data_IF_113720633239
#
_entry.id   IF_113720633239
#
_cell.length_a   1.000
_cell.length_b   1.000
_cell.length_c   1.000
_cell.angle_alpha   90.00
_cell.angle_beta   90.00
_cell.angle_gamma   90.00
#
_symmetry.space_group_name_H-M   'P 1'
#
loop_
_entity.id
_entity.type
_entity.pdbx_description
1 polymer ?
#
# COMPACT_ATOMS: atom_id res chain seq x y z
N UNK A 1 0.96 6.01 -2.31
CA UNK A 1 -0.28 5.74 -2.10
C UNK A 1 -0.70 4.82 -2.19
N UNK A 2 -1.30 3.96 -1.60
CA UNK A 2 -2.71 2.62 -1.76
C UNK A 2 -3.37 3.04 -2.82
N UNK A 3 -3.35 1.99 -4.19
CA UNK A 3 -4.81 2.51 -5.15
C UNK A 3 -5.46 0.82 -4.89
N UNK A 4 -6.78 1.42 -3.98
CA UNK A 4 -7.50 -0.07 -3.60
C UNK A 4 -8.64 -0.71 -4.57
N UNK A 5 -8.52 -0.50 -6.27
CA UNK A 5 -9.39 -0.65 -6.55
C UNK A 5 -8.93 -0.67 -8.11
N UNK A 6 -9.78 -0.96 -9.11
CA UNK A 6 -9.05 -0.99 -10.56
C UNK A 6 -9.78 0.23 -11.40
N UNK A 7 -9.21 0.56 -12.30
CA UNK A 7 -9.32 1.62 -13.51
C UNK A 7 -9.75 0.80 -14.69
N UNK A 8 -11.03 0.78 -14.75
CA UNK A 8 -11.58 0.14 -15.92
C UNK A 8 -13.52 0.56 -16.08
N UNK A 9 -13.48 1.45 -17.30
CA UNK A 9 -14.55 1.63 -17.86
C UNK A 9 -15.74 0.80 -17.27
N UNK A 10 -17.05 1.20 -17.27
CA UNK A 10 -18.03 0.67 -16.27
C UNK A 10 -18.92 -0.35 -17.52
N UNK A 11 -18.92 -0.14 -18.73
CA UNK A 11 -19.24 -0.62 -19.67
C UNK A 11 -18.32 -1.46 -20.46
N UNK A 12 -18.96 -3.10 -20.25
CA UNK A 12 -18.14 -4.05 -20.74
C UNK A 12 -17.36 -4.77 -19.78
N UNK A 13 -17.20 -3.96 -18.25
CA UNK A 13 -16.73 -4.30 -16.83
C UNK A 13 -17.26 -5.83 -16.56
N UNK A 14 -17.11 -7.18 -15.96
CA UNK A 14 -17.88 -7.75 -15.11
C UNK A 14 -16.86 -8.04 -13.70
N UNK A 15 -16.97 -7.50 -13.07
CA UNK A 15 -16.75 -7.80 -11.49
C UNK A 15 -16.62 -9.59 -11.48
N UNK A 16 -15.19 -10.22 -10.40
CA UNK A 16 -14.95 -11.81 -10.09
C UNK A 16 -16.57 -11.81 -9.25
N UNK A 17 -17.44 -12.97 -9.72
CA UNK A 17 -18.05 -13.65 -8.86
C UNK A 17 -17.52 -14.14 -7.96
N UNK A 18 -18.89 -13.67 -6.76
CA UNK A 18 -18.95 -14.11 -5.82
C UNK A 18 -18.00 -13.45 -4.42
N UNK A 19 -17.38 -12.56 -5.10
CA UNK A 19 -16.68 -11.30 -4.13
C UNK A 19 -17.65 -10.25 -3.70
N UNK A 20 -18.07 -9.95 -2.21
CA UNK A 20 -18.64 -9.18 -2.04
C UNK A 20 -18.36 -7.79 -1.93
N UNK A 21 -17.31 -7.50 -2.23
CA UNK A 21 -17.43 -6.56 -2.20
C UNK A 21 -16.19 -5.70 -3.78
N UNK A 22 -16.30 -4.91 -4.77
CA UNK A 22 -15.92 -5.11 -5.48
C UNK A 22 -15.60 -3.49 -6.04
N UNK A 23 -14.21 -2.90 -6.25
CA UNK A 23 -14.09 -1.63 -6.78
C UNK A 23 -13.62 -1.35 -7.62
N UNK A 24 -14.09 0.00 -8.38
CA UNK A 24 -13.63 0.51 -9.43
C UNK A 24 -13.96 1.70 -9.84
N UNK A 25 -12.87 2.60 -10.64
CA UNK A 25 -13.08 4.13 -11.12
C UNK A 25 -12.80 3.97 -12.50
N UNK A 26 -13.63 4.55 -13.06
CA UNK A 26 -13.56 5.67 -14.50
C UNK A 26 -11.79 5.60 -14.97
N UNK A 27 -11.32 5.00 -16.01
CA UNK A 27 -9.76 5.31 -16.25
C UNK A 27 -9.83 7.14 -16.29
N UNK A 28 -10.36 7.96 -16.50
CA UNK A 28 -10.45 9.25 -16.48
C UNK A 28 -10.43 9.59 -15.14
N UNK A 29 -10.80 9.21 -14.29
CA UNK A 29 -10.60 9.24 -12.46
C UNK A 29 -8.97 9.25 -12.32
N UNK A 30 -8.39 8.77 -13.23
CA UNK A 30 -6.47 8.46 -12.45
C UNK A 30 -5.91 10.33 -12.67
N UNK A 31 -6.67 11.34 -13.37
CA UNK A 31 -6.02 12.70 -12.88
C UNK A 31 -6.50 13.00 -11.49
N UNK A 32 -7.00 12.09 -10.55
CA UNK A 32 -7.02 12.83 -9.26
C UNK A 32 -5.43 12.42 -8.64
N UNK A 33 -5.05 11.47 -8.95
CA UNK A 33 -3.66 11.03 -8.40
C UNK A 33 -2.82 12.50 -8.89
N UNK A 34 -2.21 13.29 -9.79
CA UNK A 34 -2.05 14.41 -9.89
C UNK A 34 -2.76 15.31 -9.23
N UNK A 35 -3.67 15.82 -9.10
CA UNK A 35 -4.46 16.57 -7.96
C UNK A 35 -3.56 16.01 -6.74
N UNK A 36 -3.65 15.02 -6.07
CA UNK A 36 -3.14 14.82 -4.99
C UNK A 36 -1.63 14.94 -4.54
N UNK A 37 -1.09 14.98 -5.74
CA UNK A 37 0.42 14.93 -5.47
C UNK A 37 1.00 13.35 -5.60
N UNK A 38 0.59 12.68 -6.59
CA UNK A 38 0.78 11.08 -6.26
C UNK A 38 1.86 10.88 -7.08
N UNK A 39 3.44 10.81 -6.81
CA UNK A 39 4.48 10.27 -7.54
C UNK A 39 4.44 8.95 -7.69
N UNK A 40 3.90 8.25 -7.04
CA UNK A 40 3.80 6.33 -6.98
C UNK A 40 2.53 5.37 -6.36
N UNK A 41 2.19 4.95 -6.79
CA UNK A 41 0.91 3.68 -6.04
C UNK A 41 1.59 2.56 -5.91
N UNK A 42 1.18 1.73 -4.83
CA UNK A 42 0.61 0.81 -4.64
C UNK A 42 -0.42 -0.25 -4.91
N UNK A 43 -0.08 -1.19 -6.03
CA UNK A 43 -1.12 -2.27 -5.85
C UNK A 43 -1.62 -3.68 -5.23
N UNK A 44 -0.11 -3.62 -4.48
CA UNK A 44 -0.55 -5.26 -3.67
C UNK A 44 -1.22 -5.03 -3.10
N UNK A 45 -2.88 -5.18 -3.21
CA UNK A 45 -4.29 -4.98 -2.52
C UNK A 45 -5.03 -5.95 -2.60
N UNK A 46 -6.35 -6.88 -2.16
CA UNK A 46 -7.26 -7.63 -2.68
C UNK A 46 -8.25 -7.15 -3.23
N UNK A 47 -8.24 -5.95 -3.81
CA UNK A 47 -9.14 -5.49 -4.61
C UNK A 47 -8.28 -4.61 -5.56
N UNK A 48 -7.32 -4.79 -6.46
CA UNK A 48 -6.69 -4.46 -8.09
C UNK A 48 -6.69 -5.45 -8.61
N UNK A 49 -7.67 -6.47 -7.81
CA UNK A 49 -8.38 -7.86 -9.10
C UNK A 49 -9.68 -7.99 -8.99
N UNK A 50 -10.19 -6.70 -8.60
CA UNK A 50 -11.46 -7.22 -8.38
C UNK A 50 -12.26 -6.85 -10.22
N UNK A 51 -12.19 -6.82 -11.26
CA UNK A 51 -12.33 -6.90 -12.52
C UNK A 51 -11.32 -8.08 -13.21
N UNK A 52 -11.16 -9.11 -12.76
CA UNK A 52 -10.44 -9.85 -13.49
C UNK A 52 -8.81 -9.45 -13.59
N UNK A 53 -8.00 -10.52 -14.81
CA UNK A 53 -7.37 -10.08 -15.17
C UNK A 53 -7.31 -9.13 -16.12
N UNK A 54 -8.73 -8.82 -17.02
CA UNK A 54 -8.47 -7.35 -17.45
C UNK A 54 -8.97 -5.84 -16.44
N UNK A 55 -9.49 -6.09 -15.76
CA UNK A 55 -9.66 -5.10 -14.27
C UNK A 55 -7.71 -4.85 -14.11
N UNK A 56 -6.65 -5.45 -13.99
CA UNK A 56 -5.80 -5.63 -13.84
C UNK A 56 -4.96 -4.60 -14.65
N UNK A 57 -5.23 -5.23 -15.89
CA UNK A 57 -4.16 -5.02 -17.03
C UNK A 57 -4.68 -3.44 -17.44
N UNK A 58 -5.72 -2.93 -17.62
CA UNK A 58 -6.19 -1.79 -17.85
C UNK A 58 -5.86 -1.18 -16.84
N UNK A 59 -6.34 -1.17 -15.46
CA UNK A 59 -5.51 -0.76 -14.26
C UNK A 59 -3.94 -0.45 -14.46
N UNK A 60 -3.09 -1.29 -14.70
CA UNK A 60 -1.72 -0.73 -15.14
C UNK A 60 -1.59 0.38 -16.98
N UNK A 61 -2.07 -0.12 -17.74
CA UNK A 61 -2.63 0.19 -18.55
C UNK A 61 -2.49 2.38 -18.77
N UNK A 62 -3.78 2.48 -17.40
CA UNK A 62 -3.67 3.57 -17.31
C UNK A 62 -3.19 4.68 -16.51
N UNK A 63 -1.98 3.85 -15.39
CA UNK A 63 -0.81 4.30 -14.79
C UNK A 63 0.18 4.60 -15.57
N UNK A 64 0.55 3.39 -16.48
CA UNK A 64 1.43 3.99 -17.74
C UNK A 64 0.81 4.92 -18.43
N UNK A 65 0.15 5.21 -18.94
CA UNK A 65 -0.28 6.60 -19.47
C UNK A 65 -0.37 7.76 -18.81
N UNK A 66 -0.74 7.78 -17.66
CA UNK A 66 -0.38 8.80 -16.89
C UNK A 66 1.19 9.47 -16.48
N UNK A 67 1.87 8.51 -16.82
CA UNK A 67 3.49 8.34 -16.32
C UNK A 67 3.36 7.96 -14.78
N UNK A 68 2.33 7.44 -14.10
CA UNK A 68 2.31 7.08 -12.71
C UNK A 68 3.14 5.85 -12.23
N UNK A 69 4.34 5.72 -11.88
CA UNK A 69 4.64 4.52 -11.71
C UNK A 69 4.18 3.64 -10.39
N UNK A 70 4.00 2.61 -9.67
CA UNK A 70 3.48 1.28 -9.27
C UNK A 70 4.37 0.28 -8.81
N UNK A 71 4.21 -0.35 -7.74
CA UNK A 71 4.56 -1.36 -7.35
C UNK A 71 3.93 -2.60 -6.66
N UNK A 72 4.39 -3.83 -6.75
CA UNK A 72 3.27 -4.73 -6.11
C UNK A 72 1.80 -5.25 -6.73
N UNK A 73 2.30 -4.92 -7.68
CA UNK A 73 1.20 -6.01 -9.16
C UNK A 73 1.49 -5.47 -10.35
N UNK A 74 1.82 -6.75 -11.02
CA UNK A 74 2.24 -6.28 -12.57
C UNK A 74 1.62 -7.36 -13.86
N UNK A 75 1.93 -7.28 -15.00
CA UNK A 75 1.28 -8.15 -15.73
C UNK A 75 2.48 -9.35 -15.96
N UNK A 76 3.21 -9.64 -14.91
CA UNK A 76 4.12 -11.19 -14.66
C UNK A 76 4.62 -10.42 -13.53
N UNK A 77 5.57 -12.04 -12.77
CA UNK A 77 5.87 -11.84 -11.36
C UNK A 77 6.69 -10.61 -11.68
N UNK A 78 7.75 -10.69 -12.54
CA UNK A 78 9.16 -9.69 -13.04
C UNK A 78 8.41 -8.16 -12.27
N UNK A 79 6.93 -7.94 -13.48
CA UNK A 79 6.52 -6.91 -13.21
C UNK A 79 6.14 -6.10 -11.82
N UNK A 80 5.81 -7.63 -11.07
CA UNK A 80 4.95 -7.27 -9.54
C UNK A 80 5.91 -6.94 -8.70
N UNK A 81 7.37 -7.49 -8.91
CA UNK A 81 8.30 -7.77 -8.20
C UNK A 81 9.08 -6.33 -8.65
N UNK A 82 8.94 -5.40 -9.33
CA UNK A 82 9.56 -3.91 -9.24
C UNK A 82 9.95 -2.99 -8.29
N UNK A 83 11.04 -2.88 -8.20
CA UNK A 83 11.69 -1.31 -7.18
C UNK A 83 11.09 -0.59 -7.56
N UNK A 84 10.65 0.78 -6.88
CA UNK A 84 10.88 1.90 -7.55
C UNK A 84 11.87 2.58 -6.67
N UNK A 85 12.85 3.44 -7.36
CA UNK A 85 13.71 4.60 -6.65
C UNK A 85 13.43 5.81 -6.91
N UNK A 86 13.87 6.64 -5.62
CA UNK A 86 14.16 7.94 -6.31
C UNK A 86 15.45 8.11 -5.08
N UNK A 87 15.68 9.38 -6.10
CA UNK A 87 17.07 10.37 -5.51
C UNK A 87 16.59 11.59 -5.10
N UNK A 88 16.72 11.77 -3.79
CA UNK A 88 15.38 13.09 -3.07
C UNK A 88 17.23 13.31 -2.30
N UNK A 89 17.40 14.55 -2.32
CA UNK A 89 18.64 15.01 -1.57
C UNK A 89 20.25 14.32 -1.36
N UNK A 90 20.35 13.79 -2.87
CA UNK A 90 21.63 12.73 -3.21
C UNK A 90 21.34 11.70 -2.55
N UNK A 91 20.22 11.41 -1.81
CA UNK A 91 19.57 9.88 -1.31
C UNK A 91 19.13 9.21 -1.78
N UNK A 92 19.30 7.91 -2.16
CA UNK A 92 18.27 6.87 -3.23
C UNK A 92 18.01 5.83 -2.10
N UNK A 93 16.41 6.20 -2.42
CA UNK A 93 15.09 5.29 -1.41
C UNK A 93 14.30 4.35 -2.57
N UNK A 94 14.38 3.46 -2.06
CA UNK A 94 13.61 2.46 -2.81
C UNK A 94 12.39 2.28 -2.29
N UNK A 95 11.20 1.56 -2.96
CA UNK A 95 9.95 1.42 -2.53
C UNK A 95 9.58 0.14 -2.60
N UNK A 96 8.73 -0.51 -2.27
CA UNK A 96 8.63 -2.23 -2.47
C UNK A 96 7.22 -2.11 -1.48
N UNK A 97 6.28 -2.94 -2.24
CA UNK A 97 4.86 -3.50 -1.98
C UNK A 97 4.71 -5.23 -2.11
N UNK A 98 3.85 -5.10 -1.14
CA UNK A 98 3.35 -6.73 -1.34
C UNK A 98 2.34 -6.84 -0.49
N UNK A 99 1.61 -8.01 -0.34
CA UNK A 99 0.28 -8.57 -0.33
C UNK A 99 0.24 -9.60 0.68
N UNK A 100 -0.21 -9.58 2.06
CA UNK A 100 -0.69 -10.94 2.63
C UNK A 100 -2.37 -11.44 2.49
N UNK A 101 -2.97 -10.91 1.70
CA UNK A 101 -4.71 -10.70 1.23
C UNK A 101 -5.01 -11.59 0.06
N UNK A 102 -3.83 -12.62 -0.38
CA UNK A 102 -4.27 -13.39 -1.35
C UNK A 102 -4.77 -14.73 -0.64
N UNK A 103 -6.36 -14.43 0.16
CA UNK A 103 -6.60 -15.86 0.45
C UNK A 103 -7.39 -16.83 -0.30
N UNK A 104 -7.78 -16.07 -1.15
CA UNK A 104 -8.35 -16.44 -2.56
C UNK A 104 -7.56 -16.62 -3.45
N UNK A 105 -7.00 -18.10 -4.28
CA UNK A 105 -6.49 -17.55 -5.90
C UNK A 105 -7.38 -17.03 -6.69
N UNK A 106 -9.21 -17.02 -6.39
CA UNK A 106 -10.21 -16.80 -7.13
C UNK A 106 -10.21 -14.95 -7.03
N UNK A 107 -9.93 -14.17 -6.28
CA UNK A 107 -10.84 -13.04 -5.84
C UNK A 107 -9.01 -12.20 -6.36
N UNK A 108 -8.11 -12.57 -5.58
CA UNK A 108 -6.35 -12.09 -5.79
C UNK A 108 -5.47 -12.87 -6.41
N UNK A 109 -5.22 -13.14 -7.11
CA UNK A 109 -4.04 -13.83 -8.04
C UNK A 109 -2.96 -13.50 -7.81
N UNK A 110 -1.92 -13.75 -7.29
CA UNK A 110 -0.05 -13.79 -7.91
C UNK A 110 0.09 -13.91 -8.96
N UNK A 111 1.06 -12.93 -9.55
CA UNK A 111 1.65 -13.06 -10.56
C UNK A 111 2.09 -14.29 -10.46
N UNK A 112 2.23 -14.38 -11.87
CA UNK A 112 3.68 -15.97 -12.28
C UNK A 112 4.06 -14.97 -13.07
N UNK A 113 5.60 -15.89 -13.71
CA UNK A 113 6.15 -15.67 -14.74
C UNK A 113 5.54 -15.50 -16.26
N UNK A 114 4.51 -15.61 -16.28
CA UNK A 114 3.49 -15.56 -17.41
C UNK A 114 2.72 -14.93 -17.14
N UNK A 115 1.61 -14.75 -16.21
CA UNK A 115 0.67 -14.13 -16.16
C UNK A 115 0.36 -13.20 -14.86
N UNK A 116 -0.83 -11.90 -15.19
CA UNK A 116 -0.45 -10.76 -14.57
C UNK A 116 -0.83 -10.92 -12.84
N UNK A 117 -0.77 -10.25 -12.24
CA UNK A 117 -1.28 -10.60 -10.44
C UNK A 117 -0.38 -9.61 -9.78
N UNK A 118 -0.62 -9.49 -7.99
CA UNK A 118 0.26 -9.35 -7.44
C UNK A 118 1.55 -10.04 -6.78
N UNK A 119 2.27 -8.92 -5.91
CA UNK A 119 3.20 -9.65 -5.77
C UNK A 119 2.95 -10.29 -4.15
N UNK A 120 3.08 -11.34 -3.44
CA UNK A 120 1.98 -11.94 -2.55
C UNK A 120 3.25 -11.69 -1.70
N UNK A 121 2.90 -11.48 -0.17
CA UNK A 121 3.49 -11.91 1.08
C UNK A 121 2.93 -12.84 1.97
N UNK A 122 1.60 -13.34 1.56
CA UNK A 122 1.50 -14.73 2.48
C UNK A 122 2.41 -16.01 2.62
N UNK A 123 3.24 -15.96 1.59
CA UNK A 123 4.63 -16.80 1.81
C UNK A 123 5.76 -15.71 1.41
N UNK A 124 6.43 -15.66 1.98
CA UNK A 124 7.00 -14.27 1.69
C UNK A 124 8.67 -14.09 1.28
N UNK A 125 8.77 -15.31 1.02
CA UNK A 125 10.53 -15.34 0.43
C UNK A 125 10.80 -14.71 -0.46
N UNK A 126 9.66 -14.11 -1.48
CA UNK A 126 10.56 -13.53 -3.21
C UNK A 126 9.91 -12.46 -2.38
N UNK A 127 9.60 -11.67 -1.42
CA UNK A 127 9.14 -10.38 -1.50
C UNK A 127 10.57 -9.99 -0.44
N UNK A 128 10.65 -10.96 0.34
CA UNK A 128 11.77 -10.71 1.37
C UNK A 128 12.96 -10.87 0.41
N UNK A 129 13.43 -11.21 -0.71
CA UNK A 129 14.30 -11.65 -1.33
C UNK A 129 14.05 -9.79 -2.01
N UNK A 130 13.62 -9.31 -2.36
CA UNK A 130 13.19 -8.27 -3.07
C UNK A 130 13.88 -6.70 -2.14
N UNK A 131 13.34 -6.89 -0.65
CA UNK A 131 13.53 -6.02 0.17
C UNK A 131 15.30 -6.11 0.46
N UNK A 132 15.60 -6.93 0.30
CA UNK A 132 17.23 -7.28 0.93
C UNK A 132 17.83 -6.60 -0.55
N UNK A 133 17.40 -7.04 -1.91
CA UNK A 133 17.54 -6.73 -2.75
C UNK A 133 17.62 -4.91 -2.92
N UNK A 134 16.77 -4.66 -2.76
CA UNK A 134 16.15 -2.77 -2.55
C UNK A 134 17.52 -2.56 -1.22
N UNK A 135 17.77 -2.89 -0.44
CA UNK A 135 18.58 -2.55 0.51
C UNK A 135 19.99 -2.59 0.28
N UNK A 136 20.55 -3.53 -0.74
CA UNK A 136 21.65 -3.53 -1.40
C UNK A 136 22.08 -2.59 -2.47
N UNK A 137 21.05 -1.99 -3.03
CA UNK A 137 20.96 -1.21 -4.46
C UNK A 137 19.94 0.48 -3.95
N UNK A 138 20.24 0.66 -2.53
CA UNK A 138 19.54 1.94 -2.45
C UNK A 138 20.12 2.63 -0.69
N UNK A 139 20.40 3.68 -0.45
CA UNK A 139 20.43 4.07 1.00
C UNK A 139 19.28 4.05 2.01
N UNK A 140 18.04 4.13 1.32
CA UNK A 140 16.59 3.53 2.07
C UNK A 140 15.97 2.65 1.66
N UNK A 141 14.66 1.74 2.54
CA UNK A 141 13.53 1.15 2.13
C UNK A 141 12.29 1.28 2.49
N UNK A 142 11.80 1.96 2.31
CA UNK A 142 10.21 1.64 2.70
C UNK A 142 9.42 0.72 2.09
N UNK A 143 9.01 -0.39 2.77
CA UNK A 143 8.06 -1.39 2.58
C UNK A 143 6.81 -0.98 3.17
N UNK A 144 5.62 -1.40 2.01
CA UNK A 144 4.43 -0.91 1.92
C UNK A 144 3.94 -2.43 2.22
N UNK A 145 2.94 -2.92 3.41
CA UNK A 145 2.53 -4.06 2.93
C UNK A 145 0.80 -4.34 3.76
N UNK A 146 -0.04 -4.96 2.30
CA UNK A 146 -1.43 -4.95 2.08
C UNK A 146 -1.85 -6.13 3.29
N UNK A 147 -1.87 -6.54 4.45
CA UNK A 147 -2.18 -7.68 5.58
C UNK A 147 -3.19 -7.26 6.68
N UNK A 148 -3.48 -8.61 7.43
CA UNK A 148 -3.68 -8.20 9.08
C UNK A 148 -5.19 -8.58 8.67
N UNK A 149 -6.26 -8.29 9.42
CA UNK A 149 -7.84 -8.57 8.94
C UNK A 149 -8.96 -7.24 9.38
N UNK A 150 -9.79 -7.25 8.55
CA UNK A 150 -10.32 -5.72 8.13
C UNK A 150 -10.91 -6.10 9.90
N UNK A 151 -11.19 -4.46 9.80
CA UNK A 151 -12.22 -3.99 11.25
C UNK A 151 -10.77 -4.31 12.39
N UNK A 152 -10.18 -5.10 12.46
CA UNK A 152 -9.45 -5.25 13.88
C UNK A 152 -8.76 -3.79 14.01
N UNK A 153 -8.62 -3.02 15.12
CA UNK A 153 -7.62 -2.58 16.55
C UNK A 153 -6.07 -2.85 16.37
N UNK A 154 -5.94 -4.23 16.28
CA UNK A 154 -4.66 -4.40 17.16
C UNK A 154 -4.36 -5.36 15.74
N UNK A 155 -2.73 -5.24 15.20
CA UNK A 155 -2.40 -6.04 14.65
C UNK A 155 -2.33 -7.34 14.76
N UNK A 156 -2.79 -8.67 14.14
CA UNK A 156 -2.29 -10.28 14.30
C UNK A 156 -0.68 -10.46 14.54
N UNK A 157 -0.63 -11.81 14.59
CA UNK A 157 0.47 -12.23 15.18
C UNK A 157 0.94 -12.69 13.63
N UNK A 158 0.20 -12.64 12.82
CA UNK A 158 1.17 -12.53 11.26
C UNK A 158 1.95 -11.24 10.46
N UNK A 159 1.08 -10.47 11.29
CA UNK A 159 1.42 -8.90 10.75
C UNK A 159 2.69 -8.69 11.56
N UNK A 160 2.82 -9.46 12.67
CA UNK A 160 4.34 -8.78 13.48
C UNK A 160 5.03 -10.09 13.18
N UNK A 161 5.27 -10.97 13.04
CA UNK A 161 5.78 -11.70 12.40
C UNK A 161 6.57 -11.67 11.05
N UNK A 162 5.77 -11.26 10.07
CA UNK A 162 5.94 -10.94 8.45
C UNK A 162 7.03 -9.27 8.84
N UNK A 163 6.21 -8.54 9.61
CA UNK A 163 7.36 -7.22 10.07
C UNK A 163 8.88 -7.28 10.68
N UNK A 164 8.59 -8.39 11.73
CA UNK A 164 9.80 -8.72 12.04
C UNK A 164 11.11 -9.28 10.61
N UNK A 165 10.60 -9.95 9.65
CA UNK A 165 11.73 -10.65 8.71
C UNK A 165 11.30 -9.30 7.69
N UNK A 166 10.59 -8.60 7.39
CA UNK A 166 11.04 -7.54 6.67
C UNK A 166 12.16 -6.90 6.99
N UNK A 167 11.90 -5.97 8.29
CA UNK A 167 12.69 -5.48 8.96
C UNK A 167 14.15 -5.97 8.98
N UNK A 168 14.73 -6.96 9.45
CA UNK A 168 15.51 -8.40 9.13
C UNK A 168 16.08 -8.34 7.80
N UNK A 169 14.96 -8.18 6.26
CA UNK A 169 15.75 -8.53 5.27
C UNK A 169 16.05 -6.87 4.53
N UNK A 170 16.17 -6.05 5.52
CA UNK A 170 16.92 -4.56 5.34
C UNK A 170 15.99 -3.36 5.09
N UNK A 171 14.49 -3.92 5.32
CA UNK A 171 13.59 -2.21 5.06
C UNK A 171 14.01 -1.19 6.77
N UNK A 172 13.79 0.04 6.11
CA UNK A 172 14.12 0.67 7.08
C UNK A 172 13.17 1.68 7.69
N UNK A 173 11.62 1.47 7.18
CA UNK A 173 10.74 1.67 7.59
C UNK A 173 9.23 0.81 6.35
N UNK A 174 8.36 0.41 8.02
CA UNK A 174 7.36 -0.71 7.50
C UNK A 174 6.33 0.25 7.46
N UNK A 175 5.11 0.24 6.38
CA UNK A 175 3.67 1.22 6.88
C UNK A 175 2.92 -0.13 6.00
N UNK A 176 1.78 -0.41 6.69
CA UNK A 176 1.05 -1.13 6.48
C UNK A 176 -0.45 -0.83 6.06
N UNK A 177 -1.59 -1.57 5.68
CA UNK A 177 -2.63 -1.12 5.01
C UNK A 177 -3.96 -2.55 5.03
N UNK A 178 -4.89 -2.47 4.90
CA UNK A 178 -5.87 -3.39 4.77
C UNK A 178 -7.23 -3.39 5.87
N UNK A 179 -6.53 -2.81 6.95
CA UNK A 179 -8.02 -3.33 8.38
C UNK A 179 -8.74 -2.88 8.18
N UNK A 180 -8.33 -1.12 7.34
CA UNK A 180 -9.02 0.30 7.42
C UNK A 180 -9.57 0.70 8.14
N UNK A 181 -8.54 0.15 9.25
CA UNK A 181 -8.59 0.44 10.74
C UNK A 181 -7.00 1.06 11.08
N UNK A 182 -7.39 2.32 11.75
CA UNK A 182 -5.99 3.02 12.50
C UNK A 182 -5.56 1.89 13.35
N UNK A 183 -4.38 0.97 13.32
CA UNK A 183 -3.57 -0.10 13.84
C UNK A 183 -2.20 1.13 14.68
N UNK A 184 -2.38 0.16 15.89
CA UNK A 184 -1.08 1.08 16.58
C UNK A 184 0.40 0.94 16.02
N UNK A 185 1.63 1.50 16.42
CA UNK A 185 2.96 1.79 15.89
C UNK A 185 3.65 0.87 16.55
N UNK A 186 5.02 0.25 16.58
CA UNK A 186 6.33 -0.25 16.99
C UNK A 186 7.27 -0.14 16.32
N UNK A 187 8.49 -0.69 16.70
CA UNK A 187 9.50 -0.97 16.88
C UNK A 187 10.19 -2.53 16.43
N UNK A 188 10.49 -2.49 15.08
CA UNK A 188 11.45 -3.85 15.44
C UNK A 188 13.20 -3.57 14.96
N UNK A 189 13.71 -3.40 16.38
CA UNK A 189 15.32 -2.71 16.37
C UNK A 189 15.01 -1.25 16.15
N UNK A 190 15.53 -0.57 15.83
CA UNK A 190 15.63 0.58 14.65
C UNK A 190 14.40 1.18 14.17
N UNK A 191 13.29 -0.10 13.33
CA UNK A 191 12.89 0.26 12.22
C UNK A 191 11.66 0.37 12.85
N UNK A 192 11.04 1.42 12.57
CA UNK A 192 9.33 2.09 12.36
C UNK A 192 8.89 1.27 11.60
N UNK A 193 7.24 1.09 12.27
CA UNK A 193 6.54 0.32 11.68
C UNK A 193 5.16 0.98 12.30
N UNK A 194 4.17 1.33 11.44
CA UNK A 194 2.91 1.82 11.45
C UNK A 194 2.04 0.04 10.84
N UNK A 195 1.37 -0.16 11.30
CA UNK A 195 0.74 -1.69 11.11
C UNK A 195 -0.05 -1.22 10.48
N UNK A 196 -1.05 -0.32 10.32
CA UNK A 196 -2.31 0.33 9.38
C UNK A 196 -2.54 1.86 9.61
N UNK A 197 -2.60 2.68 8.22
CA UNK A 197 -2.88 3.96 8.36
C UNK A 197 -4.27 4.47 8.38
N UNK A 198 -5.30 3.28 8.62
CA UNK A 198 -7.09 3.17 8.05
C UNK A 198 -7.16 3.81 6.71
N UNK A 199 -8.62 4.57 6.86
CA UNK A 199 -8.88 4.85 5.16
C UNK A 199 -8.63 6.51 5.09
N UNK A 200 -7.82 6.38 3.95
CA UNK A 200 -7.98 8.16 3.27
C UNK A 200 -9.33 8.46 2.70
N UNK A 201 -9.45 8.00 1.74
CA UNK A 201 -10.96 8.19 0.86
C UNK A 201 -11.71 7.11 0.73
N UNK A 202 -12.66 6.58 1.04
CA UNK A 202 -12.98 5.05 1.70
C UNK A 202 -14.89 5.54 1.49
N UNK A 203 -15.18 5.96 2.69
CA UNK A 203 -16.79 5.19 2.86
C UNK A 203 -17.28 6.56 3.35
N UNK A 204 -19.04 6.26 3.78
CA UNK A 204 -19.42 7.52 4.75
C UNK A 204 -19.15 7.70 5.79
N UNK A 205 -18.57 6.40 6.70
CA UNK A 205 -18.34 6.31 7.64
C UNK A 205 -17.27 7.33 8.55
N UNK A 206 -17.32 7.48 9.67
CA UNK A 206 -16.63 8.77 10.29
C UNK A 206 -15.47 7.36 11.15
N UNK A 207 -14.16 7.72 10.79
CA UNK A 207 -13.39 6.93 10.79
C UNK A 207 -11.65 7.84 10.91
N UNK A 208 -10.96 8.09 12.32
CA UNK A 208 -9.75 8.45 12.22
C UNK A 208 -9.25 7.95 11.50
N UNK A 209 -7.85 8.17 10.42
CA UNK A 209 -7.34 7.95 9.36
C UNK A 209 -5.30 8.97 9.61
N UNK A 210 -4.96 8.54 9.17
CA UNK A 210 -3.74 9.63 9.12
C UNK A 210 -2.86 9.30 7.63
N UNK A 211 -1.87 10.53 7.50
CA UNK A 211 -0.70 10.31 6.44
C UNK A 211 0.47 10.26 7.56
N UNK A 212 1.21 9.09 6.88
CA UNK A 212 2.30 8.82 7.45
C UNK A 212 3.74 9.56 6.96
N UNK A 213 4.24 10.47 7.13
CA UNK A 213 5.38 11.21 7.07
C UNK A 213 6.80 10.48 7.50
N UNK A 214 7.60 10.10 6.66
CA UNK A 214 8.73 9.73 6.81
C UNK A 214 9.99 10.54 6.59
N UNK A 215 10.66 11.13 7.47
CA UNK A 215 11.87 12.07 7.05
C UNK A 215 12.93 11.13 7.60
N UNK A 216 14.04 11.45 6.71
CA UNK A 216 15.26 10.97 6.97
C UNK A 216 16.43 12.33 7.41
N UNK A 217 16.57 12.27 8.41
CA UNK A 217 17.28 13.13 8.84
C UNK A 217 18.64 13.51 8.27
N UNK A 218 19.57 14.63 8.64
CA UNK A 218 20.93 14.61 7.99
C UNK A 218 22.04 13.82 8.61
N UNK A 219 21.71 13.48 9.77
CA UNK A 219 22.75 12.55 10.05
C UNK A 219 22.49 10.97 9.82
N UNK A 220 21.49 10.74 8.93
CA UNK A 220 20.38 9.31 8.45
C UNK A 220 20.01 8.98 9.14
N UNK A 221 19.11 9.83 10.10
CA UNK A 221 18.06 8.74 11.35
C UNK A 221 16.75 8.81 10.27
N UNK A 222 16.34 7.62 10.98
CA UNK A 222 14.73 7.67 9.67
C UNK A 222 14.02 7.93 10.82
N UNK A 223 12.59 8.33 10.98
CA UNK A 223 11.64 9.13 11.62
C UNK A 223 10.78 8.72 11.12
N UNK A 224 9.50 8.32 11.87
CA UNK A 224 8.11 7.75 11.66
C UNK A 224 7.48 8.84 12.14
N UNK A 225 6.50 9.62 11.51
CA UNK A 225 5.72 10.62 12.06
C UNK A 225 4.38 10.64 11.59
N UNK A 226 2.97 11.14 11.77
CA UNK A 226 2.15 11.35 11.59
C UNK A 226 1.17 12.16 11.57
N UNK A 227 0.23 12.76 10.51
CA UNK A 227 -0.84 13.92 10.20
C UNK A 227 -1.88 13.20 10.76
N UNK A 228 -2.75 13.78 12.27
CA UNK A 228 -3.98 13.52 12.10
C UNK A 228 -5.32 13.57 11.13
N UNK A 229 -5.55 12.90 10.60
CA UNK A 229 -7.03 13.25 9.94
C UNK A 229 -8.04 12.38 10.09
N UNK A 230 -9.19 12.88 9.28
CA UNK A 230 -10.65 12.31 9.72
C UNK A 230 -11.12 12.03 8.39
N UNK A 231 -11.43 10.83 8.38
CA UNK A 231 -12.50 10.56 6.99
C UNK A 231 -13.51 10.48 7.57
N UNK A 232 -14.88 11.38 6.83
CA UNK A 232 -16.45 11.37 7.32
C UNK A 232 -16.73 11.53 5.79
N UNK A 233 -18.45 11.40 5.64
CA UNK A 233 -18.97 11.63 4.13
C UNK A 233 -18.21 11.66 2.82
N UNK A 234 -17.06 10.61 2.69
CA UNK A 234 -16.68 11.08 1.67
C UNK A 234 -15.63 11.83 1.40
N UNK A 235 -15.47 12.44 2.67
CA UNK A 235 -14.12 13.06 2.63
C UNK A 235 -13.34 13.21 3.52
N UNK A 236 -11.57 13.59 3.23
CA UNK A 236 -11.15 13.73 4.70
C UNK A 236 -10.41 15.03 4.50
N UNK A 237 -9.99 14.97 5.99
CA UNK A 237 -9.40 16.89 6.67
C UNK A 237 -8.52 16.12 7.45
N UNK A 238 -7.64 17.04 7.54
CA UNK A 238 -6.44 16.69 8.99
C UNK A 238 -7.39 17.73 10.03
N UNK A 239 -6.94 16.59 11.01
CA UNK A 239 -7.55 17.55 12.08
C UNK A 239 -6.46 18.62 12.77
N UNK A 240 -7.04 19.91 12.60
CA UNK A 240 -6.57 20.76 13.37
C UNK A 240 -6.68 21.51 14.79
N UNK A 241 -7.87 21.18 15.53
CA UNK A 241 -7.73 21.57 16.59
C UNK A 241 -6.93 20.52 17.61
N UNK A 242 -6.49 21.12 18.61
CA UNK A 242 -6.17 20.78 19.70
C UNK A 242 -7.01 19.47 20.65
N UNK A 243 -8.53 19.80 20.62
CA UNK A 243 -8.89 18.30 21.28
C UNK A 243 -9.48 17.43 20.54
N UNK A 244 -9.40 17.66 19.06
CA UNK A 244 -9.54 16.75 18.28
C UNK A 244 -8.20 15.56 18.03
N UNK A 245 -7.29 16.30 17.70
CA UNK A 245 -5.65 15.96 18.10
C UNK A 245 -5.18 14.95 19.00
N UNK A 246 -6.03 15.16 20.50
CA UNK A 246 -5.67 14.98 21.39
C UNK A 246 -6.68 13.49 21.57
N UNK A 247 -7.62 13.51 20.81
CA UNK A 247 -8.67 12.16 20.91
C UNK A 247 -8.10 11.20 20.16
N UNK A 248 -7.48 11.68 19.15
CA UNK A 248 -7.14 10.91 17.85
C UNK A 248 -5.62 10.19 18.56
N UNK A 249 -4.77 10.58 19.48
CA UNK A 249 -3.81 9.99 19.92
C UNK A 249 -4.03 8.97 21.49
N UNK A 250 -5.53 9.29 21.73
CA UNK A 250 -6.14 8.30 22.69
C UNK A 250 -6.61 7.06 22.37
#
# INVERSE_FOLDING_TARGET
MNNEFTYVNKKGATSVYGKAYTFRADPQKAELLEIFGTDTVTLANNHVYDYGKKGLLSTLDVLDQEGIPYSGAGRNLKDASKIIYYVMNGRKVAFVSATQIERSKQYTKAATETEPGVLKALHPEKFLKIVKEAAQNSDYVIAEVHWGTEGMLYPDQSQRHLAEQIAQAGADVIIGGHPHRLQGTTFVGDVPIAYSLGNFWFSTGTLYTTLAKVTITEDGTVKLSFVPCIQQNLTTRILTEPEERSDFYE
#
